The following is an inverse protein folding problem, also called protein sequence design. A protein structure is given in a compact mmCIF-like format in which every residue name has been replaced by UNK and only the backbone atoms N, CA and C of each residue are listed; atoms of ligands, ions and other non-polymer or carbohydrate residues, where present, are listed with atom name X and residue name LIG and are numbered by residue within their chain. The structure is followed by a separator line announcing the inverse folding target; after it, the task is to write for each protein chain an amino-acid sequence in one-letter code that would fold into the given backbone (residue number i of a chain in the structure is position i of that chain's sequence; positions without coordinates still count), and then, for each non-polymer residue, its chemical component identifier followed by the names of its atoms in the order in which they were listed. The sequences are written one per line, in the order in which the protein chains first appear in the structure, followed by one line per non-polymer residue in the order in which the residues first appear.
data_IF_423569829656
#
_entry.id   IF_423569829656
#
_cell.length_a   1.000
_cell.length_b   1.000
_cell.length_c   1.000
_cell.angle_alpha   90.00
_cell.angle_beta   90.00
_cell.angle_gamma   90.00
#
_symmetry.space_group_name_H-M   'P 1'
#
loop_
_entity.id
_entity.type
_entity.pdbx_description
1 polymer ?
#
# COMPACT_ATOMS: atom_id res chain seq x y z
N UNK A 1 -23.39 11.90 10.31
CA UNK A 1 -22.17 10.81 10.55
C UNK A 1 -21.49 10.11 9.02
N UNK A 2 -22.68 9.67 8.60
CA UNK A 2 -22.07 9.09 7.25
C UNK A 2 -21.71 9.96 6.42
N UNK A 3 -22.06 11.41 5.76
CA UNK A 3 -21.34 12.00 5.21
C UNK A 3 -20.21 12.36 5.61
N UNK A 4 -19.88 12.61 6.69
CA UNK A 4 -18.32 13.26 7.07
C UNK A 4 -17.26 11.92 7.22
N UNK A 5 -17.47 10.60 7.20
CA UNK A 5 -17.20 9.54 7.05
C UNK A 5 -16.58 9.57 5.08
N UNK A 6 -17.95 9.35 4.53
CA UNK A 6 -17.58 9.10 3.03
C UNK A 6 -16.06 10.44 2.52
N UNK A 7 -16.33 11.51 3.06
CA UNK A 7 -15.18 12.80 2.92
C UNK A 7 -14.13 12.09 2.80
N UNK A 8 -14.16 11.92 3.97
CA UNK A 8 -12.58 11.07 4.67
C UNK A 8 -11.83 10.15 3.88
N UNK A 9 -12.77 9.10 3.75
CA UNK A 9 -12.79 7.94 2.66
C UNK A 9 -11.89 8.37 1.32
N UNK A 10 -12.65 9.29 0.52
CA UNK A 10 -12.50 10.04 -0.98
C UNK A 10 -11.33 10.47 -0.37
N UNK A 11 -10.86 11.59 0.39
CA UNK A 11 -9.70 12.00 0.61
C UNK A 11 -8.50 11.25 1.08
N UNK A 12 -8.22 10.00 1.82
CA UNK A 12 -7.60 9.14 1.80
C UNK A 12 -7.13 8.29 0.87
N UNK A 13 -8.20 7.78 0.02
CA UNK A 13 -8.04 7.32 -1.34
C UNK A 13 -7.54 7.97 -2.67
N UNK A 14 -7.50 9.33 -2.57
CA UNK A 14 -6.97 10.14 -3.12
C UNK A 14 -5.57 10.57 -3.33
N UNK A 15 -5.40 10.89 -1.81
CA UNK A 15 -4.05 10.87 -0.99
C UNK A 15 -2.89 9.71 -1.22
N UNK A 16 -3.70 8.70 -0.94
CA UNK A 16 -3.33 7.51 -1.48
C UNK A 16 -2.46 6.91 -2.71
N UNK A 17 -3.69 7.26 -3.37
CA UNK A 17 -3.42 7.14 -4.80
C UNK A 17 -2.36 7.88 -5.54
N UNK A 18 -2.39 9.32 -5.06
CA UNK A 18 -1.24 10.69 -5.68
C UNK A 18 0.25 9.86 -5.02
N UNK A 19 0.12 9.41 -3.26
CA UNK A 19 0.78 9.01 -3.43
C UNK A 19 1.70 8.15 -3.54
N UNK A 20 1.21 6.69 -3.87
CA UNK A 20 1.54 5.71 -4.84
C UNK A 20 2.61 6.25 -6.12
N UNK A 21 1.93 7.14 -6.47
CA UNK A 21 2.26 7.39 -7.76
C UNK A 21 3.44 8.55 -7.78
N UNK A 22 3.59 9.08 -6.81
CA UNK A 22 4.68 10.59 -7.05
C UNK A 22 6.06 10.23 -5.83
N UNK A 23 5.94 8.89 -5.28
CA UNK A 23 6.50 8.89 -4.51
C UNK A 23 8.23 7.70 -4.98
N UNK A 24 9.01 8.18 -4.88
CA UNK A 24 10.08 7.46 -5.62
C UNK A 24 10.51 6.05 -4.79
N UNK A 25 10.81 5.93 -3.78
CA UNK A 25 11.14 5.19 -2.94
C UNK A 25 9.50 4.47 -2.62
N UNK A 26 10.53 2.75 -2.82
CA UNK A 26 9.20 1.91 -2.80
C UNK A 26 8.93 1.49 -1.35
N UNK A 27 9.33 1.79 -0.21
CA UNK A 27 8.86 1.45 1.04
C UNK A 27 7.75 2.58 1.33
N UNK A 28 7.99 4.02 0.36
CA UNK A 28 7.20 4.88 1.03
C UNK A 28 5.79 4.73 -0.13
N UNK A 29 6.15 4.16 -1.16
CA UNK A 29 5.40 3.64 -1.92
C UNK A 29 4.20 2.70 -1.19
N UNK A 30 4.44 1.32 -0.59
CA UNK A 30 3.92 0.59 0.63
C UNK A 30 2.97 1.44 1.56
N UNK A 31 3.84 2.22 2.21
CA UNK A 31 2.52 3.06 3.15
C UNK A 31 1.74 3.74 2.55
N UNK A 32 1.89 4.71 1.19
CA UNK A 32 1.21 5.31 0.54
C UNK A 32 -0.51 3.96 -0.07
N UNK A 33 0.10 3.12 -0.43
CA UNK A 33 -0.97 2.33 -0.60
C UNK A 33 -1.68 1.97 0.59
N UNK A 34 -1.23 1.54 1.80
CA UNK A 34 -2.04 1.25 3.06
C UNK A 34 -2.93 2.20 3.76
N UNK A 35 -2.32 3.17 3.09
CA UNK A 35 -3.40 4.72 3.28
C UNK A 35 -4.46 4.62 2.21
N UNK A 36 -4.45 4.12 1.16
CA UNK A 36 -5.44 4.40 0.50
C UNK A 36 -6.33 3.11 0.30
N UNK A 37 -6.05 1.68 1.40
CA UNK A 37 -6.07 0.66 1.31
C UNK A 37 -7.64 0.97 2.68
N UNK A 38 -6.70 1.77 3.69
CA UNK A 38 -7.88 2.24 4.49
C UNK A 38 -8.74 2.80 4.93
N UNK A 39 -8.78 4.00 2.93
CA UNK A 39 -9.62 4.57 2.57
C UNK A 39 -11.00 3.89 1.99
N UNK A 40 -9.88 3.10 1.14
CA UNK A 40 -11.33 2.01 0.81
C UNK A 40 -12.24 1.04 1.43
N UNK A 41 -11.22 0.65 3.11
CA UNK A 41 -12.33 0.03 3.67
C UNK A 41 -13.36 0.43 4.39
N UNK A 42 -12.87 2.14 4.76
CA UNK A 42 -13.80 3.06 5.27
C UNK A 42 -15.13 2.69 4.82
N UNK A 43 -15.15 2.74 3.28
CA UNK A 43 -16.52 2.90 2.44
C UNK A 43 -16.39 1.76 2.11
N UNK A 44 -16.19 0.45 2.48
CA UNK A 44 -16.73 -0.98 1.91
C UNK A 44 -17.61 -1.27 3.48
N UNK A 45 -17.04 -0.22 4.66
CA UNK A 45 -17.63 -0.35 5.68
C UNK A 45 -18.87 0.64 5.63
N UNK A 46 -18.68 1.66 4.92
CA UNK A 46 -19.95 2.29 4.79
C UNK A 46 -21.11 2.10 4.31
N UNK A 47 -20.50 1.31 3.23
CA UNK A 47 -22.06 0.27 2.35
C UNK A 47 -21.89 -0.87 3.04
N UNK A 48 -21.90 -1.38 4.66
CA UNK A 48 -22.51 -2.35 5.16
C UNK A 48 -21.78 -3.90 4.42
N UNK A 49 -20.72 -4.11 4.01
CA UNK A 49 -20.66 -5.10 3.62
C UNK A 49 -19.16 -5.64 4.33
N UNK A 50 -19.81 -6.04 5.49
CA UNK A 50 -19.37 -6.29 6.92
C UNK A 50 -18.17 -7.71 6.23
N UNK A 51 -18.74 -8.43 5.78
CA UNK A 51 -17.53 -9.87 5.41
C UNK A 51 -16.80 -9.33 4.61
N UNK A 52 -16.74 -8.46 3.91
CA UNK A 52 -15.56 -7.87 2.69
C UNK A 52 -14.87 -7.46 3.37
N UNK A 53 -15.27 -6.02 4.32
CA UNK A 53 -14.26 -5.26 4.99
C UNK A 53 -13.38 -5.97 6.12
N UNK A 54 -14.09 -7.66 6.94
CA UNK A 54 -13.12 -8.25 7.71
C UNK A 54 -12.04 -8.65 6.69
N UNK A 55 -12.51 -9.44 5.68
CA UNK A 55 -11.26 -9.82 4.71
C UNK A 55 -10.22 -8.82 4.25
N UNK A 56 -10.62 -7.81 4.13
CA UNK A 56 -9.76 -6.75 3.33
C UNK A 56 -9.05 -6.56 4.94
N UNK A 57 -9.09 -6.10 5.61
CA UNK A 57 -8.49 -5.87 6.86
C UNK A 57 -7.95 -7.01 7.36
N UNK A 58 -7.98 -7.97 7.17
CA UNK A 58 -7.38 -9.18 7.57
C UNK A 58 -5.76 -9.41 6.38
N UNK A 59 -6.21 -8.92 5.61
CA UNK A 59 -5.42 -8.78 4.31
C UNK A 59 -4.06 -7.67 4.09
N UNK A 60 -4.75 -6.52 4.20
CA UNK A 60 -3.74 -5.49 4.44
C UNK A 60 -2.47 -5.86 4.99
N UNK A 61 -2.41 -6.13 6.13
CA UNK A 61 -1.06 -6.72 6.77
C UNK A 61 -0.21 -7.56 6.54
N UNK A 62 -1.42 -8.73 5.83
CA UNK A 62 -0.44 -10.01 5.41
C UNK A 62 0.39 -9.34 3.82
N UNK A 63 -0.81 -8.94 2.87
CA UNK A 63 -0.09 -8.07 1.48
C UNK A 63 1.16 -7.02 2.49
N UNK A 64 0.85 -6.48 2.95
CA UNK A 64 2.16 -5.25 3.42
C UNK A 64 3.12 -6.05 3.71
N UNK A 65 3.47 -7.26 4.77
CA UNK A 65 4.08 -8.06 4.74
C UNK A 65 5.18 -8.39 3.56
N UNK A 66 4.43 -8.97 2.20
CA UNK A 66 4.83 -9.53 1.48
C UNK A 66 4.99 -8.25 0.53
N UNK A 67 5.44 -7.49 0.57
CA UNK A 67 5.72 -6.07 -0.21
C UNK A 67 6.88 -5.62 0.33
N UNK A 68 7.00 -5.66 1.64
CA UNK A 68 8.23 -5.14 2.53
C UNK A 68 9.24 -6.61 1.88
N UNK A 69 8.73 -8.21 2.32
CA UNK A 69 9.83 -9.11 1.86
C UNK A 69 10.62 -9.12 0.43
N UNK A 70 9.34 -8.62 -0.34
CA UNK A 70 9.72 -8.71 -1.95
C UNK A 70 10.67 -7.54 -2.34
N UNK A 71 10.44 -5.86 -1.13
CA UNK A 71 11.51 -4.59 -1.21
C UNK A 71 12.59 -5.29 -1.04
N UNK A 72 12.59 -5.97 0.06
CA UNK A 72 14.27 -6.45 0.25
C UNK A 72 14.91 -7.41 -0.42
N UNK A 73 14.07 -9.00 -0.91
CA UNK A 73 14.71 -9.25 -1.97
C UNK A 73 15.19 -8.97 -3.42
N UNK A 74 14.59 -7.58 -3.95
CA UNK A 74 15.08 -7.05 -4.72
C UNK A 74 16.34 -6.34 -4.90
N UNK A 75 16.67 -5.65 -3.38
CA UNK A 75 17.64 -4.56 -2.89
C UNK A 75 18.53 -5.89 -2.45
N UNK A 76 18.76 -6.70 -1.93
CA UNK A 76 19.76 -8.01 -2.29
C UNK A 76 20.12 -8.64 -3.39
N UNK A 77 19.30 -8.77 -4.10
CA UNK A 77 19.62 -9.12 -5.55
C UNK A 77 20.22 -8.06 -6.14
N UNK A 78 20.04 -6.30 -6.47
CA UNK A 78 20.36 -5.85 -7.02
C UNK A 78 21.86 -5.42 -6.30
N UNK A 79 22.17 -5.82 -4.72
CA UNK A 79 23.14 -5.37 -4.22
C UNK A 79 24.25 -6.39 -4.41
N UNK A 80 23.89 -7.42 -4.53
CA UNK A 80 25.06 -8.58 -5.52
C UNK A 80 25.68 -8.25 -6.52
N UNK A 81 24.32 -8.05 -7.51
CA UNK A 81 24.70 -7.96 -8.96
C UNK A 81 25.57 -7.05 -9.04
N UNK A 82 25.86 -5.98 -8.52
CA UNK A 82 26.83 -4.92 -8.24
C UNK A 82 28.04 -5.51 -7.67
N UNK A 83 28.20 -6.41 -6.57
CA UNK A 83 28.99 -7.14 -6.21
C UNK A 83 30.37 -7.79 -7.46
N UNK A 84 29.08 -8.26 -8.31
CA UNK A 84 30.09 -9.55 -8.66
C UNK A 84 30.17 -8.81 -10.15
N UNK A 85 30.48 -7.50 -10.01
CA UNK A 85 30.49 -7.07 -11.49
C UNK A 85 29.67 -6.93 -12.59
N UNK A 86 28.61 -7.41 -12.48
CA UNK A 86 28.06 -7.41 -13.55
C UNK A 86 27.10 -6.37 -14.14
N UNK A 87 26.97 -5.35 -12.93
CA UNK A 87 26.06 -4.04 -13.62
C UNK A 87 27.93 -3.23 -13.20
N UNK A 88 28.04 -2.45 -14.36
CA UNK A 88 28.37 -1.08 -14.47
C UNK A 88 27.17 -0.29 -15.26
N UNK A 89 27.76 0.77 -14.32
CA UNK A 89 26.60 1.89 -14.32
C UNK A 89 26.17 2.34 -15.75
#
# INVERSE_FOLDING_TARGET
MEFVVSIIAIALMLIGAFGVILLKKPLDKVIMFSIMDAGFLLVVVLFRYLDVAMFVALSDPLCTLIFIMAIVKIKEIRQRKVRSGELHD
#
